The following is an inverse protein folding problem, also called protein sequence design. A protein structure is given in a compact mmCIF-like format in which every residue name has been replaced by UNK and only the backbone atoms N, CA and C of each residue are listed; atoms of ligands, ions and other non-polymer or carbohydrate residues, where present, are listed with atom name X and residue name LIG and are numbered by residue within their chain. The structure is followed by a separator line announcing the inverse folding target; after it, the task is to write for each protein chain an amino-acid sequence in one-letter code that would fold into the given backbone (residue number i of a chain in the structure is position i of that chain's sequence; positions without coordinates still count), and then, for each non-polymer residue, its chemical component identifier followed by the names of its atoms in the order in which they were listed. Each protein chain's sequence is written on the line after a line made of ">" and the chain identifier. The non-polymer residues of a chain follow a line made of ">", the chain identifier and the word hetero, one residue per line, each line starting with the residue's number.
data_IF_384027402925
#
_entry.id   IF_384027402925
#
_cell.length_a   1.000
_cell.length_b   1.000
_cell.length_c   1.000
_cell.angle_alpha   90.00
_cell.angle_beta   90.00
_cell.angle_gamma   90.00
#
_symmetry.space_group_name_H-M   'P 1'
#
loop_
_entity.id
_entity.type
_entity.pdbx_description
1 polymer ?
#
# COMPACT_ATOMS: atom_id res chain seq x y z
N UNK A 1 -25.37 -17.57 67.57
CA UNK A 1 -25.66 -16.48 66.66
C UNK A 1 -25.01 -15.14 66.39
N UNK A 2 -24.03 -14.50 67.21
CA UNK A 2 -22.77 -13.51 66.69
C UNK A 2 -21.85 -14.31 65.67
N UNK A 3 -21.29 -15.20 65.69
CA UNK A 3 -19.98 -16.14 64.64
C UNK A 3 -20.49 -15.74 63.40
N UNK A 4 -22.15 -16.40 63.14
CA UNK A 4 -22.52 -16.17 61.42
C UNK A 4 -22.92 -15.14 61.32
N UNK A 5 -22.78 -13.91 61.75
CA UNK A 5 -22.85 -12.38 61.43
C UNK A 5 -21.96 -11.81 61.34
N UNK A 6 -20.59 -12.78 62.02
CA UNK A 6 -19.46 -11.72 61.44
C UNK A 6 -19.01 -12.56 60.61
N UNK A 7 -18.98 -14.36 60.30
CA UNK A 7 -18.81 -14.37 58.94
C UNK A 7 -19.79 -13.97 57.43
N UNK A 8 -20.56 -13.61 57.44
CA UNK A 8 -21.39 -13.15 56.90
C UNK A 8 -20.67 -11.56 56.30
N UNK A 9 -20.81 -10.56 57.34
CA UNK A 9 -19.76 -9.59 56.81
C UNK A 9 -18.54 -9.31 56.59
N UNK A 10 -17.87 -10.47 57.12
CA UNK A 10 -16.49 -10.94 56.33
C UNK A 10 -16.57 -11.04 54.63
N UNK A 11 -17.89 -12.42 54.06
CA UNK A 11 -17.76 -12.48 53.01
C UNK A 11 -18.43 -11.40 52.40
N UNK A 12 -18.90 -10.53 52.74
CA UNK A 12 -19.54 -8.97 51.97
C UNK A 12 -18.24 -7.96 52.01
N UNK A 13 -17.46 -8.71 52.77
CA UNK A 13 -16.42 -7.01 52.57
C UNK A 13 -15.35 -7.69 50.87
N UNK A 14 -14.95 -9.08 51.17
CA UNK A 14 -14.34 -9.67 49.69
C UNK A 14 -14.85 -9.56 48.61
N UNK A 15 -16.25 -9.22 48.53
CA UNK A 15 -17.18 -8.80 47.63
C UNK A 15 -17.01 -7.52 46.68
N UNK A 16 -16.42 -6.84 47.41
CA UNK A 16 -16.46 -5.00 46.79
C UNK A 16 -15.44 -5.03 45.53
N UNK A 17 -16.17 -4.56 44.48
CA UNK A 17 -15.43 -4.78 43.63
C UNK A 17 -14.26 -3.66 43.75
N UNK A 18 -12.63 -4.32 43.98
CA UNK A 18 -11.53 -3.35 43.72
C UNK A 18 -11.87 -2.53 42.19
N UNK A 19 -12.47 -1.65 42.35
CA UNK A 19 -12.64 -0.37 41.27
C UNK A 19 -10.88 -0.26 40.81
N UNK A 20 -10.75 -0.78 40.13
CA UNK A 20 -9.13 -0.71 39.37
C UNK A 20 -9.20 0.53 38.35
N UNK A 21 -9.36 1.85 38.52
CA UNK A 21 -9.80 2.79 37.93
C UNK A 21 -8.51 3.17 36.59
N UNK A 22 -9.20 2.00 35.18
CA UNK A 22 -7.98 1.95 34.57
C UNK A 22 -8.29 4.03 34.08
N UNK A 23 -6.65 4.42 34.40
CA UNK A 23 -6.88 5.97 33.98
C UNK A 23 -7.30 6.37 32.74
N UNK A 24 -8.30 7.21 32.96
CA UNK A 24 -8.56 7.55 31.52
C UNK A 24 -7.94 9.06 31.65
N UNK A 25 -7.64 9.81 30.54
CA UNK A 25 -7.30 11.17 30.39
C UNK A 25 -7.93 11.92 29.40
N UNK A 26 -7.85 12.96 29.69
CA UNK A 26 -8.57 13.77 28.67
C UNK A 26 -7.41 14.56 27.31
N UNK A 27 -8.13 14.15 26.35
CA UNK A 27 -7.36 14.55 25.22
C UNK A 27 -7.79 15.58 25.16
N UNK A 28 -7.47 17.17 25.40
CA UNK A 28 -7.43 18.40 24.61
C UNK A 28 -7.19 18.79 22.95
N UNK A 29 -7.60 19.47 22.80
CA UNK A 29 -7.33 19.91 21.17
C UNK A 29 -7.88 21.30 20.90
N UNK A 30 -6.71 22.37 21.08
CA UNK A 30 -6.76 23.69 20.73
C UNK A 30 -6.74 24.29 18.82
N UNK A 31 -7.67 24.95 18.94
CA UNK A 31 -7.78 25.83 17.05
C UNK A 31 -6.39 25.73 16.72
N UNK A 32 -5.48 26.07 17.56
CA UNK A 32 -4.16 25.86 16.53
C UNK A 32 -3.19 24.64 16.73
N UNK A 33 -4.04 23.16 16.89
CA UNK A 33 -4.04 22.13 16.82
C UNK A 33 -3.35 21.29 17.68
N UNK A 34 -2.74 22.42 19.32
CA UNK A 34 -2.04 21.98 19.93
C UNK A 34 -2.53 21.01 20.95
N UNK A 35 -2.09 19.97 21.00
CA UNK A 35 -2.85 18.99 22.15
C UNK A 35 -2.14 18.70 23.60
N UNK A 36 -2.93 18.64 24.41
CA UNK A 36 -2.53 18.72 25.73
C UNK A 36 -3.23 17.08 26.06
N UNK A 37 -2.52 16.56 27.55
CA UNK A 37 -3.61 15.25 28.26
C UNK A 37 -3.61 15.86 29.44
N UNK A 38 -5.37 15.90 30.06
CA UNK A 38 -5.08 15.73 31.54
C UNK A 38 -6.40 15.19 32.13
N UNK A 39 -6.03 15.05 33.20
CA UNK A 39 -7.37 14.70 34.45
C UNK A 39 -8.08 15.51 34.75
N UNK A 40 -8.07 16.73 34.90
CA UNK A 40 -8.56 17.79 35.76
C UNK A 40 -9.93 18.63 34.87
N UNK A 41 -9.96 17.94 33.76
CA UNK A 41 -11.04 18.89 32.61
C UNK A 41 -10.10 19.77 31.53
N UNK A 42 -10.66 19.80 30.03
CA UNK A 42 -9.87 20.94 29.29
C UNK A 42 -10.67 22.17 29.44
N UNK A 43 -9.66 23.05 29.07
CA UNK A 43 -10.08 24.47 28.88
C UNK A 43 -11.47 24.80 28.20
N UNK A 44 -12.06 26.14 28.36
CA UNK A 44 -13.36 26.59 27.23
C UNK A 44 -12.50 26.85 25.83
N UNK A 45 -13.46 25.94 25.11
CA UNK A 45 -12.92 26.69 23.49
C UNK A 45 -12.33 25.04 22.75
N UNK A 46 -11.60 24.60 23.83
CA UNK A 46 -10.83 22.96 23.24
C UNK A 46 -11.55 21.75 23.11
N UNK A 47 -11.49 21.06 21.55
CA UNK A 47 -12.12 19.80 21.93
C UNK A 47 -11.91 18.91 22.56
N UNK A 48 -12.44 18.43 23.19
CA UNK A 48 -12.40 17.56 23.96
C UNK A 48 -12.46 15.76 23.55
N UNK A 49 -11.75 15.07 23.98
CA UNK A 49 -12.11 13.64 23.65
C UNK A 49 -10.99 12.67 24.96
N UNK A 50 -12.04 11.51 25.22
CA UNK A 50 -11.34 10.90 26.45
C UNK A 50 -10.77 9.14 26.08
N UNK A 51 -9.44 9.58 26.28
CA UNK A 51 -8.22 8.61 25.96
C UNK A 51 -8.27 8.15 27.00
N UNK A 52 -8.39 6.27 26.64
CA UNK A 52 -7.76 5.26 27.99
C UNK A 52 -6.44 5.60 27.51
N UNK A 53 -5.40 5.32 28.83
CA UNK A 53 -4.56 4.88 29.19
C UNK A 53 -4.43 3.77 29.32
N UNK A 54 -3.88 3.08 28.56
CA UNK A 54 -3.45 1.51 29.35
C UNK A 54 -1.98 1.29 29.40
N UNK A 55 -1.51 1.15 30.01
CA UNK A 55 -0.24 0.66 31.27
C UNK A 55 -0.12 -0.67 30.90
N UNK A 56 0.46 -1.40 30.29
CA UNK A 56 0.77 -2.57 29.57
C UNK A 56 1.94 -2.44 30.43
N UNK A 57 1.45 -4.08 31.80
CA UNK A 57 2.76 -4.37 32.50
C UNK A 57 4.50 -4.89 31.81
N UNK A 58 5.31 -4.84 32.70
CA UNK A 58 6.19 -4.97 31.83
C UNK A 58 6.65 -6.38 31.71
N UNK A 59 7.29 -6.35 30.08
CA UNK A 59 7.09 -7.76 29.59
C UNK A 59 5.74 -8.15 28.65
N UNK A 60 5.04 -7.19 28.78
CA UNK A 60 3.92 -6.96 27.29
C UNK A 60 3.98 -6.97 25.99
N UNK A 61 4.18 -8.06 25.57
CA UNK A 61 4.74 -7.57 23.44
C UNK A 61 3.39 -6.52 23.31
N UNK A 62 3.43 -5.36 23.44
CA UNK A 62 2.22 -5.13 22.23
C UNK A 62 2.92 -4.91 20.96
N UNK A 63 1.94 -5.08 20.36
CA UNK A 63 2.01 -4.86 18.64
C UNK A 63 1.65 -3.28 18.41
N UNK A 64 2.93 -2.64 18.33
CA UNK A 64 2.76 -1.38 17.95
C UNK A 64 1.86 -0.69 16.69
N UNK A 65 1.92 -1.84 15.91
CA UNK A 65 1.06 -2.24 14.58
C UNK A 65 -0.83 -2.35 14.55
N UNK A 66 -1.62 -1.33 14.29
CA UNK A 66 -2.69 -1.72 14.29
C UNK A 66 -3.00 -2.91 13.85
N UNK A 67 -3.86 -3.56 14.56
CA UNK A 67 -4.38 -4.78 13.58
C UNK A 67 -4.82 -4.96 13.06
N UNK A 68 -4.39 -5.74 11.49
CA UNK A 68 -4.92 -5.95 10.10
C UNK A 68 -6.49 -6.14 10.06
N UNK A 69 -7.24 -5.88 11.29
CA UNK A 69 -8.68 -6.16 10.93
C UNK A 69 -9.24 -5.98 9.51
N UNK A 70 -9.01 -6.40 8.52
CA UNK A 70 -9.05 -6.02 7.09
C UNK A 70 -10.26 -5.90 7.04
N UNK A 71 -11.38 -4.13 7.54
CA UNK A 71 -12.52 -3.95 7.20
C UNK A 71 -12.34 -2.73 6.03
N UNK A 72 -11.48 -2.55 5.25
CA UNK A 72 -11.31 -1.96 4.26
C UNK A 72 -12.62 -1.12 4.07
N UNK A 73 -12.73 0.21 4.70
CA UNK A 73 -13.90 1.08 4.19
C UNK A 73 -13.43 1.01 2.93
N UNK A 74 -15.09 0.64 2.28
CA UNK A 74 -14.94 0.33 0.69
C UNK A 74 -14.48 1.79 0.09
N UNK A 75 -13.03 1.31 -0.39
CA UNK A 75 -12.43 2.15 -0.83
C UNK A 75 -13.80 3.25 -1.64
N UNK A 76 -14.17 4.62 -1.67
CA UNK A 76 -14.75 5.08 -2.82
C UNK A 76 -13.33 5.48 -3.75
N UNK A 77 -13.75 4.31 -5.12
CA UNK A 77 -12.91 4.87 -5.96
C UNK A 77 -12.84 6.37 -6.32
N UNK A 78 -11.62 6.83 -5.92
CA UNK A 78 -11.80 8.59 -5.88
C UNK A 78 -11.53 8.61 -7.33
N UNK A 79 -12.76 8.74 -8.49
CA UNK A 79 -12.59 8.89 -9.33
C UNK A 79 -11.79 10.49 -10.22
N UNK A 80 -10.68 10.27 -10.59
CA UNK A 80 -10.03 11.17 -11.54
C UNK A 80 -9.00 11.50 -10.74
N UNK A 81 -8.34 10.99 -9.75
CA UNK A 81 -6.79 12.13 -9.57
C UNK A 81 -6.10 11.11 -10.03
N UNK A 82 -6.10 11.88 -11.65
CA UNK A 82 -4.91 11.43 -12.73
C UNK A 82 -3.53 11.62 -11.71
N UNK A 83 -2.33 10.51 -11.38
CA UNK A 83 -1.03 10.97 -11.21
C UNK A 83 -0.72 11.36 -12.32
N UNK A 84 0.09 12.82 -12.11
CA UNK A 84 0.56 13.36 -13.20
C UNK A 84 2.20 13.30 -12.54
N UNK A 85 2.68 12.47 -13.32
CA UNK A 85 4.33 12.09 -13.01
C UNK A 85 4.96 13.12 -14.07
N UNK A 86 5.38 13.88 -13.33
CA UNK A 86 6.46 15.01 -14.11
C UNK A 86 8.22 14.06 -13.78
N UNK A 87 8.38 14.67 -15.09
CA UNK A 87 9.69 13.63 -15.10
C UNK A 87 10.01 12.34 -15.30
N UNK A 88 9.33 12.01 -16.21
CA UNK A 88 9.77 10.35 -16.33
C UNK A 88 10.55 10.43 -17.72
N UNK A 89 11.78 9.39 -17.15
CA UNK A 89 12.85 9.14 -18.01
C UNK A 89 12.91 8.88 -19.64
N UNK A 90 13.48 9.38 -20.50
CA UNK A 90 12.77 9.19 -21.74
C UNK A 90 13.59 8.52 -22.26
N UNK A 91 12.64 7.39 -22.56
CA UNK A 91 13.95 5.87 -23.25
C UNK A 91 14.13 6.21 -24.43
N UNK A 92 14.38 6.80 -25.35
CA UNK A 92 14.49 7.44 -26.84
C UNK A 92 13.49 7.40 -27.76
N UNK A 93 12.38 6.31 -27.26
CA UNK A 93 11.23 6.03 -27.56
C UNK A 93 10.00 6.89 -28.03
N UNK A 94 10.61 8.11 -27.45
CA UNK A 94 9.59 9.01 -27.32
C UNK A 94 8.06 8.96 -26.55
N UNK A 95 8.35 7.85 -25.46
CA UNK A 95 6.80 7.84 -24.55
C UNK A 95 5.27 8.00 -25.46
N UNK A 96 5.19 7.21 -26.64
CA UNK A 96 4.30 7.56 -27.61
C UNK A 96 3.31 6.46 -26.98
N UNK A 97 3.55 5.32 -26.17
CA UNK A 97 2.59 4.60 -25.06
C UNK A 97 3.02 5.07 -23.85
N UNK A 98 1.71 5.21 -23.25
CA UNK A 98 0.90 5.99 -21.98
C UNK A 98 1.37 4.36 -20.94
N UNK A 99 1.35 4.85 -19.92
CA UNK A 99 1.96 3.77 -18.88
C UNK A 99 0.75 2.35 -18.69
N UNK A 100 -0.47 2.73 -19.27
CA UNK A 100 -1.19 2.20 -18.76
C UNK A 100 -1.22 0.90 -20.32
N UNK A 101 -1.04 1.36 -21.51
CA UNK A 101 -0.67 0.85 -22.57
C UNK A 101 -0.03 0.00 -22.53
N UNK A 102 1.61 0.28 -22.17
CA UNK A 102 2.87 -0.16 -22.17
C UNK A 102 2.27 -1.19 -21.11
N UNK A 103 1.78 -1.34 -19.68
CA UNK A 103 1.81 -2.42 -19.01
C UNK A 103 0.17 -3.57 -19.57
N UNK A 104 -0.47 -2.96 -20.20
CA UNK A 104 -1.56 -3.93 -20.74
C UNK A 104 -0.70 -4.84 -21.78
N UNK A 105 0.27 -4.54 -22.71
CA UNK A 105 0.76 -4.97 -24.01
C UNK A 105 1.91 -6.11 -23.23
N UNK A 106 2.54 -5.33 -21.87
CA UNK A 106 3.14 -6.66 -21.31
C UNK A 106 2.32 -7.91 -20.94
N UNK A 107 1.15 -7.45 -20.13
CA UNK A 107 0.40 -8.56 -19.68
C UNK A 107 0.10 -9.37 -20.90
N UNK A 108 -0.35 -8.51 -22.13
CA UNK A 108 -0.89 -9.70 -23.45
C UNK A 108 0.03 -10.02 -24.25
N UNK A 109 1.27 -10.08 -23.34
CA UNK A 109 2.54 -10.74 -24.74
C UNK A 109 2.74 -10.07 -25.79
N UNK A 110 1.75 -8.49 -26.24
CA UNK A 110 2.29 -7.80 -27.26
C UNK A 110 3.29 -6.73 -27.28
N UNK A 111 3.81 -6.70 -28.23
CA UNK A 111 4.76 -5.70 -28.68
C UNK A 111 4.31 -4.38 -29.37
N UNK A 112 3.28 -3.76 -28.79
CA UNK A 112 3.12 -2.39 -29.42
C UNK A 112 4.39 -1.66 -30.53
N UNK A 113 3.99 -1.04 -31.50
CA UNK A 113 5.18 0.26 -31.90
C UNK A 113 5.60 0.94 -30.68
N UNK A 114 6.86 1.48 -30.58
CA UNK A 114 7.53 2.81 -29.61
C UNK A 114 7.98 1.82 -28.18
N UNK A 115 7.98 0.06 -28.22
CA UNK A 115 8.55 -0.57 -26.87
C UNK A 115 10.06 -0.17 -27.35
N UNK A 116 10.83 -0.54 -26.20
CA UNK A 116 12.46 -0.70 -26.02
C UNK A 116 13.08 -1.90 -26.53
N UNK A 117 14.18 -1.97 -27.06
CA UNK A 117 14.52 -3.45 -26.85
C UNK A 117 14.66 -4.53 -25.70
N UNK A 118 15.06 -3.38 -24.62
CA UNK A 118 14.96 -3.75 -23.41
C UNK A 118 13.77 -4.40 -22.59
N UNK A 119 12.75 -3.74 -23.15
CA UNK A 119 11.57 -3.85 -22.47
C UNK A 119 10.86 -5.20 -23.42
N UNK A 120 11.23 -5.69 -24.29
CA UNK A 120 10.64 -6.81 -25.49
C UNK A 120 11.33 -8.02 -24.94
N UNK A 121 13.09 -7.90 -24.40
CA UNK A 121 14.02 -8.83 -23.87
C UNK A 121 13.33 -9.21 -22.99
N UNK A 122 12.91 -8.35 -21.71
CA UNK A 122 12.42 -8.58 -20.09
C UNK A 122 11.29 -9.27 -20.67
N UNK A 123 10.32 -8.77 -21.73
CA UNK A 123 8.71 -9.55 -21.37
C UNK A 123 8.93 -11.33 -22.30
N UNK A 124 9.71 -11.06 -23.49
CA UNK A 124 9.84 -12.58 -24.48
C UNK A 124 11.03 -13.25 -23.89
N UNK A 125 11.76 -12.77 -23.02
CA UNK A 125 13.30 -13.31 -22.68
C UNK A 125 14.18 -13.10 -24.02
N UNK A 126 15.12 -14.24 -23.65
CA UNK A 126 16.45 -13.61 -25.00
C UNK A 126 15.93 -14.51 -25.99
N UNK A 127 15.87 -14.01 -27.39
CA UNK A 127 15.72 -14.34 -29.04
C UNK A 127 15.70 -15.49 -29.24
N UNK A 128 15.71 -16.10 -30.37
CA UNK A 128 16.19 -17.05 -30.61
C UNK A 128 17.36 -17.03 -31.79
N UNK A 129 16.85 -16.13 -32.62
CA UNK A 129 17.65 -15.61 -33.75
C UNK A 129 17.43 -14.55 -33.81
N UNK A 130 18.57 -13.57 -33.73
CA UNK A 130 18.91 -12.12 -34.21
C UNK A 130 19.92 -11.90 -35.87
N UNK A 131 19.02 -10.73 -36.17
CA UNK A 131 19.46 -10.41 -37.35
C UNK A 131 19.05 -8.92 -37.59
N UNK A 132 20.39 -8.21 -38.33
CA UNK A 132 20.37 -7.34 -38.15
C UNK A 132 21.16 -6.59 -39.72
N UNK A 133 20.06 -6.15 -40.25
CA UNK A 133 20.52 -5.52 -41.75
C UNK A 133 19.95 -4.06 -42.07
N UNK A 134 20.84 -2.78 -42.77
CA UNK A 134 20.80 -1.11 -43.07
C UNK A 134 20.34 -1.16 -41.66
N UNK A 135 21.09 -1.23 -40.36
CA UNK A 135 19.88 -0.41 -39.16
C UNK A 135 18.95 -0.99 -38.74
N UNK A 136 18.35 -2.03 -39.26
CA UNK A 136 17.23 -2.98 -38.71
C UNK A 136 17.78 -4.41 -37.86
N UNK A 137 16.88 -3.79 -36.60
CA UNK A 137 17.83 -4.97 -35.96
C UNK A 137 16.34 -5.89 -35.39
N UNK A 138 16.40 -7.53 -35.92
CA UNK A 138 15.08 -8.22 -36.28
C UNK A 138 15.39 -9.21 -35.13
N UNK A 139 14.45 -9.94 -34.30
CA UNK A 139 14.44 -10.52 -33.52
C UNK A 139 13.51 -11.80 -33.34
N UNK A 140 13.62 -13.00 -33.53
CA UNK A 140 13.14 -13.82 -34.10
C UNK A 140 12.47 -15.34 -32.77
N UNK A 141 11.28 -15.32 -32.40
CA UNK A 141 11.22 -16.01 -31.24
C UNK A 141 10.20 -17.09 -31.86
N UNK A 142 10.88 -18.27 -31.86
CA UNK A 142 10.37 -19.51 -31.74
C UNK A 142 9.05 -20.21 -30.55
N UNK A 143 8.09 -20.54 -30.79
CA UNK A 143 7.35 -20.96 -29.56
C UNK A 143 7.26 -22.28 -29.94
N UNK A 144 6.87 -23.15 -28.62
CA UNK A 144 7.07 -24.82 -28.81
C UNK A 144 5.43 -25.23 -29.13
N UNK A 145 5.28 -24.79 -30.48
CA UNK A 145 4.27 -24.81 -31.23
C UNK A 145 4.31 -24.88 -32.82
N UNK A 146 5.41 -24.59 -33.21
CA UNK A 146 5.36 -23.89 -34.41
C UNK A 146 5.19 -22.76 -34.88
N UNK A 147 5.00 -21.51 -33.86
CA UNK A 147 4.60 -19.96 -34.48
C UNK A 147 5.93 -19.89 -34.08
N UNK A 148 6.38 -18.66 -34.60
CA UNK A 148 7.32 -17.70 -34.50
C UNK A 148 6.75 -16.15 -34.78
N UNK A 149 7.53 -15.62 -33.76
CA UNK A 149 6.90 -14.44 -33.48
C UNK A 149 8.16 -13.57 -33.78
N UNK A 150 8.40 -12.37 -34.64
CA UNK A 150 9.52 -11.48 -35.27
C UNK A 150 8.89 -10.20 -35.31
N UNK A 151 9.82 -9.57 -34.12
CA UNK A 151 9.84 -8.10 -33.96
C UNK A 151 11.38 -7.06 -34.53
N UNK A 152 10.99 -6.50 -34.81
CA UNK A 152 11.79 -5.68 -35.37
C UNK A 152 11.75 -4.03 -35.40
N UNK A 153 13.03 -3.81 -34.99
CA UNK A 153 13.58 -2.67 -34.37
C UNK A 153 14.06 -1.80 -34.90
N UNK A 154 13.92 -0.41 -34.87
CA UNK A 154 15.04 0.57 -35.81
C UNK A 154 15.98 0.72 -34.94
N UNK A 155 17.17 1.82 -35.83
CA UNK A 155 17.86 2.41 -35.61
C UNK A 155 18.12 2.76 -33.78
N UNK A 156 17.17 3.30 -33.48
CA UNK A 156 16.92 3.91 -31.99
C UNK A 156 16.47 2.63 -31.04
N UNK A 157 16.57 1.76 -31.63
CA UNK A 157 16.27 0.23 -30.85
C UNK A 157 14.81 -0.04 -30.51
N UNK A 158 13.94 0.68 -30.88
CA UNK A 158 12.45 1.04 -30.96
C UNK A 158 12.07 -0.06 -31.37
N UNK A 159 10.73 -0.72 -31.25
CA UNK A 159 10.12 -1.68 -32.12
C UNK A 159 8.97 -0.78 -33.21
N UNK A 160 9.32 -1.29 -34.40
CA UNK A 160 8.91 -0.85 -35.72
C UNK A 160 7.14 -1.25 -35.68
N UNK A 161 6.26 -0.54 -35.92
CA UNK A 161 4.93 -0.84 -36.21
C UNK A 161 4.61 -1.41 -37.60
N UNK A 162 4.20 -3.15 -37.69
CA UNK A 162 3.88 -3.71 -38.31
C UNK A 162 3.00 -2.94 -39.68
N UNK A 163 3.37 -2.38 -40.87
CA UNK A 163 2.26 -1.65 -41.74
C UNK A 163 1.41 -2.52 -42.35
#
# INVERSE_FOLDING_TARGET
>A
MRAAIHLTLCNALLCLPLFATASSVQRCEDASGKIMFTTLGCPAGHSTRLQSAFNAPPGTRIDLLPSANSREPARQRSSGQELVVVGTRDDGCGNRLSAEQRRAAIINQRTPPGMTQRDVESLLGRPDKVSNRNGELRYVYNKKKGRSSSVTFDEHGCVKGKR
#
